data_IF_874310829174
#
_entry.id   IF_874310829174
#
_cell.length_a   1.000
_cell.length_b   1.000
_cell.length_c   1.000
_cell.angle_alpha   90.00
_cell.angle_beta   90.00
_cell.angle_gamma   90.00
#
_symmetry.space_group_name_H-M   'P 1'
#
loop_
_entity.id
_entity.type
_entity.pdbx_description
1 polymer ?
#
# COMPACT_ATOMS: atom_id res chain seq x y z
N UNK A 1 -3.73 23.65 23.06
CA UNK A 1 -2.81 22.91 22.07
C UNK A 1 -3.05 21.75 21.30
N UNK A 2 -3.37 21.31 20.35
CA UNK A 2 -3.52 20.32 19.66
C UNK A 2 -2.02 19.25 19.38
N UNK A 3 -1.86 18.08 20.27
CA UNK A 3 -0.55 17.59 19.56
C UNK A 3 -0.30 17.21 18.16
N UNK A 4 0.82 17.34 18.26
CA UNK A 4 1.67 16.84 16.97
C UNK A 4 0.59 15.73 16.23
N UNK A 5 0.25 14.96 16.38
CA UNK A 5 -0.42 13.52 15.89
C UNK A 5 -1.73 14.11 15.36
N UNK A 6 -2.33 14.80 16.26
CA UNK A 6 -3.79 15.59 16.15
C UNK A 6 -3.93 16.18 14.81
N UNK A 7 -2.59 16.83 14.90
CA UNK A 7 -2.48 18.39 14.03
C UNK A 7 -2.21 17.04 12.64
N UNK A 8 -1.86 15.96 12.39
CA UNK A 8 -1.36 15.48 11.09
C UNK A 8 -2.45 14.61 11.33
N UNK A 9 -3.40 14.39 11.61
CA UNK A 9 -4.86 13.21 11.37
C UNK A 9 -5.54 14.58 10.93
N UNK A 10 -5.52 15.73 11.39
CA UNK A 10 -6.54 16.50 10.97
C UNK A 10 -6.27 17.40 9.47
N UNK A 11 -4.87 17.46 9.18
CA UNK A 11 -4.45 17.51 8.47
C UNK A 11 -4.25 16.51 6.94
N UNK A 12 -3.99 15.17 7.41
CA UNK A 12 -4.43 14.34 6.36
C UNK A 12 -5.72 13.34 5.95
N UNK A 13 -6.95 13.77 6.92
CA UNK A 13 -8.34 14.33 7.19
C UNK A 13 -8.39 15.37 5.69
N UNK A 14 -8.17 16.68 5.95
CA UNK A 14 -8.26 17.48 5.10
C UNK A 14 -7.92 17.43 3.70
N UNK A 15 -6.57 17.05 3.54
CA UNK A 15 -6.08 16.86 2.51
C UNK A 15 -6.40 15.48 1.74
N UNK A 16 -7.10 15.04 2.34
CA UNK A 16 -8.09 13.63 2.15
C UNK A 16 -10.01 14.24 1.04
N UNK A 17 -10.25 15.33 1.50
CA UNK A 17 -11.72 15.47 1.41
C UNK A 17 -10.88 16.62 -0.34
N UNK A 18 -9.58 17.38 0.26
CA UNK A 18 -9.43 18.21 -1.17
C UNK A 18 -8.78 17.34 -2.47
N UNK A 19 -8.89 15.76 -2.14
CA UNK A 19 -8.33 15.02 -3.16
C UNK A 19 -6.60 15.10 -3.88
N UNK A 20 -6.27 15.55 -2.91
CA UNK A 20 -4.64 15.89 -2.41
C UNK A 20 -3.97 14.51 -1.60
N UNK A 21 -4.13 13.29 -2.21
CA UNK A 21 -3.30 12.29 -1.34
C UNK A 21 -1.88 12.52 -1.71
N UNK A 22 -1.06 12.77 -2.34
CA UNK A 22 0.29 12.80 -2.08
C UNK A 22 0.25 13.60 -0.64
N UNK A 23 -0.32 14.86 -0.29
CA UNK A 23 0.02 15.99 0.97
C UNK A 23 -0.94 14.89 1.96
N UNK A 24 -1.90 13.95 1.93
CA UNK A 24 -2.58 12.88 2.87
C UNK A 24 -1.70 11.67 3.19
N UNK A 25 -0.93 11.18 2.24
CA UNK A 25 0.16 10.44 2.32
C UNK A 25 1.21 10.94 3.37
N UNK A 26 1.38 12.14 3.24
CA UNK A 26 2.63 12.75 3.95
C UNK A 26 2.51 13.05 5.60
N UNK A 27 1.70 13.39 5.51
CA UNK A 27 0.90 13.47 7.35
C UNK A 27 0.38 11.69 7.95
N UNK A 28 0.09 11.46 6.83
CA UNK A 28 0.04 10.26 7.40
C UNK A 28 1.37 9.20 7.76
N UNK A 29 2.28 9.31 6.96
CA UNK A 29 3.32 8.72 7.49
C UNK A 29 4.34 9.57 8.89
N UNK A 30 4.21 10.53 8.92
CA UNK A 30 4.24 11.31 10.12
C UNK A 30 3.73 10.71 11.19
N UNK A 31 2.43 10.24 11.22
CA UNK A 31 1.97 9.67 12.36
C UNK A 31 2.12 8.34 12.45
N UNK A 32 2.54 7.36 11.39
CA UNK A 32 2.85 6.10 11.55
C UNK A 32 4.37 6.17 12.08
N UNK A 33 5.16 7.26 11.92
CA UNK A 33 6.50 7.29 12.65
C UNK A 33 6.55 7.46 13.88
N UNK A 34 5.14 7.79 14.65
CA UNK A 34 5.29 7.74 15.81
C UNK A 34 4.85 6.32 16.73
N UNK A 35 5.63 6.15 17.73
CA UNK A 35 5.62 5.01 18.75
C UNK A 35 4.37 4.65 18.99
N UNK A 36 3.25 5.34 18.64
CA UNK A 36 2.03 4.89 19.17
C UNK A 36 1.10 4.06 18.06
N UNK A 37 0.71 2.81 18.87
CA UNK A 37 -0.50 2.21 17.97
C UNK A 37 -1.42 2.78 17.80
N UNK A 38 -1.49 2.91 16.12
CA UNK A 38 -2.81 3.26 15.21
C UNK A 38 -4.28 2.83 15.48
N UNK A 39 -5.09 3.39 15.71
CA UNK A 39 -6.38 2.59 15.64
C UNK A 39 -6.95 2.70 14.84
N UNK A 40 -8.07 2.01 14.15
CA UNK A 40 -8.77 1.72 13.25
C UNK A 40 -8.83 2.89 12.48
N UNK A 41 -9.17 3.98 12.98
CA UNK A 41 -9.73 5.10 12.26
C UNK A 41 -8.38 5.68 11.33
N UNK A 42 -7.09 5.98 12.06
CA UNK A 42 -6.04 5.71 11.73
C UNK A 42 -5.30 4.99 10.64
N UNK A 43 -5.56 3.79 10.45
CA UNK A 43 -5.25 2.89 9.73
C UNK A 43 -5.98 2.86 8.61
N UNK A 44 -7.31 2.84 8.70
CA UNK A 44 -8.19 3.15 7.81
C UNK A 44 -7.96 4.68 6.78
N UNK A 45 -7.60 5.87 7.22
CA UNK A 45 -6.79 7.26 7.17
C UNK A 45 -5.81 6.50 5.94
N UNK A 46 -4.63 6.06 6.50
CA UNK A 46 -3.19 5.68 6.15
C UNK A 46 -3.41 4.93 5.09
N UNK A 47 -4.36 3.75 5.06
CA UNK A 47 -4.91 2.64 4.12
C UNK A 47 -5.42 3.81 2.87
N UNK A 48 -6.52 4.67 2.77
CA UNK A 48 -6.87 5.44 2.10
C UNK A 48 -6.15 5.95 1.16
N UNK A 49 -5.02 7.16 2.09
CA UNK A 49 -3.29 7.97 1.46
C UNK A 49 -2.93 7.01 0.54
N UNK A 50 -2.17 5.97 1.04
CA UNK A 50 -1.50 4.61 0.30
C UNK A 50 -2.15 4.34 -0.99
N UNK A 51 -3.60 4.05 -1.35
CA UNK A 51 -4.02 3.09 -1.83
C UNK A 51 -4.53 4.40 -3.31
N UNK A 52 -4.83 5.49 -2.64
CA UNK A 52 -4.76 6.58 -3.58
C UNK A 52 -3.65 6.82 -4.72
N UNK A 53 -2.65 6.71 -3.43
CA UNK A 53 -1.59 7.55 -4.28
C UNK A 53 -0.97 6.23 -5.46
N UNK A 54 -1.14 5.09 -5.22
CA UNK A 54 -0.81 3.98 -5.72
C UNK A 54 -1.55 3.77 -6.58
N UNK A 55 -3.15 3.90 -6.56
CA UNK A 55 -4.12 3.93 -8.05
C UNK A 55 -3.85 4.56 -9.06
N UNK A 56 -3.71 6.22 -8.71
CA UNK A 56 -3.42 7.31 -9.60
C UNK A 56 -2.26 6.76 -10.67
N UNK A 57 -1.06 5.94 -9.89
CA UNK A 57 -0.02 5.79 -11.21
C UNK A 57 -0.52 4.23 -11.78
N UNK A 58 -1.14 3.67 -11.29
CA UNK A 58 -1.59 2.53 -11.88
C UNK A 58 -2.58 2.74 -13.13
N UNK A 59 -3.64 4.02 -12.78
CA UNK A 59 -4.08 4.75 -13.63
C UNK A 59 -3.44 4.69 -14.70
N UNK A 60 -2.78 5.76 -14.56
CA UNK A 60 -1.63 6.04 -15.74
C UNK A 60 -0.92 5.23 -16.50
N UNK A 61 -0.72 4.24 -15.88
CA UNK A 61 0.08 3.35 -16.81
C UNK A 61 -1.12 2.48 -17.79
N UNK A 62 -2.27 2.04 -16.88
CA UNK A 62 -2.93 1.70 -17.95
C UNK A 62 -3.63 2.86 -19.40
N UNK A 63 -3.74 3.72 -18.99
CA UNK A 63 -3.64 4.71 -19.89
C UNK A 63 -2.98 5.08 -21.02
N UNK A 64 -1.96 4.71 -20.61
CA UNK A 64 -0.93 5.09 -21.76
C UNK A 64 -0.48 3.39 -22.34
N UNK A 65 -0.58 2.58 -21.38
CA UNK A 65 -1.06 1.62 -22.10
C UNK A 65 -1.90 1.13 -23.57
N UNK A 66 -3.33 1.83 -23.19
CA UNK A 66 -4.50 1.29 -23.92
C UNK A 66 -4.17 2.73 -25.25
N UNK A 67 -2.97 3.37 -25.41
CA UNK A 67 -2.96 4.57 -26.24
C UNK A 67 -1.95 3.68 -27.10
N UNK A 68 -1.35 3.45 -26.97
CA UNK A 68 0.18 2.32 -27.53
C UNK A 68 -0.13 2.19 -28.91
N UNK A 69 -1.26 1.42 -29.09
CA UNK A 69 -1.92 0.80 -30.36
C UNK A 69 -2.26 1.70 -31.60
N UNK A 70 -2.18 3.46 -30.90
CA UNK A 70 -2.59 4.30 -31.54
C UNK A 70 -1.26 5.20 -31.99
N UNK A 71 0.26 5.23 -31.52
CA UNK A 71 1.16 5.53 -31.21
C UNK A 71 2.09 5.50 -32.88
N UNK A 72 2.21 6.28 -33.61
CA UNK A 72 3.42 6.01 -34.66
C UNK A 72 4.43 6.08 -34.12
N UNK A 73 5.49 5.06 -35.03
CA UNK A 73 6.80 4.35 -34.82
C UNK A 73 8.18 5.60 -34.54
N UNK A 74 7.95 5.94 -34.69
CA UNK A 74 8.51 7.51 -34.25
C UNK A 74 8.35 7.77 -33.07
N UNK A 75 7.27 7.53 -31.85
CA UNK A 75 7.23 8.01 -30.97
C UNK A 75 7.06 6.79 -30.42
N UNK A 76 7.00 5.92 -30.40
CA UNK A 76 7.17 4.43 -29.16
C UNK A 76 8.63 4.91 -28.34
N UNK A 77 9.65 4.89 -28.91
CA UNK A 77 10.66 5.36 -27.84
C UNK A 77 10.12 6.65 -26.53
N UNK A 78 9.92 7.21 -27.12
CA UNK A 78 9.35 8.28 -25.27
C UNK A 78 8.03 7.56 -25.04
N UNK A 79 7.12 7.10 -25.73
CA UNK A 79 5.81 6.00 -24.70
C UNK A 79 6.30 5.30 -23.67
N UNK A 80 7.50 4.24 -24.39
CA UNK A 80 8.13 3.64 -23.25
C UNK A 80 9.27 4.55 -22.15
N UNK A 81 9.68 5.81 -22.76
CA UNK A 81 10.32 5.92 -21.79
C UNK A 81 9.53 6.79 -20.85
N UNK A 82 8.51 7.07 -20.84
CA UNK A 82 7.42 8.07 -20.38
C UNK A 82 6.49 6.50 -19.56
N UNK A 83 6.36 5.43 -19.76
CA UNK A 83 5.85 4.20 -18.81
C UNK A 83 6.87 3.62 -17.69
N UNK A 84 8.37 3.83 -18.39
CA UNK A 84 9.65 3.65 -17.63
C UNK A 84 9.75 4.28 -16.49
N UNK A 85 9.44 5.60 -16.65
CA UNK A 85 9.62 6.60 -15.37
C UNK A 85 7.77 6.52 -14.11
N UNK A 86 6.88 6.31 -15.15
CA UNK A 86 5.70 5.70 -14.15
C UNK A 86 5.53 4.35 -13.27
N UNK A 87 6.03 3.47 -13.84
CA UNK A 87 6.88 2.15 -12.81
C UNK A 87 7.72 2.37 -12.38
N UNK A 88 8.98 3.08 -12.28
CA UNK A 88 9.83 3.85 -11.52
C UNK A 88 9.26 4.73 -9.95
N UNK A 89 8.43 5.78 -10.65
CA UNK A 89 7.58 6.23 -9.34
C UNK A 89 6.63 5.18 -8.65
N UNK A 90 6.31 4.31 -9.38
CA UNK A 90 5.17 3.28 -8.35
C UNK A 90 6.13 2.43 -7.56
N UNK A 91 7.31 1.96 -8.57
CA UNK A 91 7.92 1.11 -7.41
C UNK A 91 8.57 1.48 -6.40
N UNK A 92 9.20 2.97 -6.34
CA UNK A 92 9.50 3.65 -5.16
C UNK A 92 8.72 3.83 -3.96
N UNK A 93 7.29 4.35 -4.24
CA UNK A 93 6.24 4.90 -3.63
C UNK A 93 5.91 3.30 -2.94
N UNK A 94 5.37 2.20 -3.57
CA UNK A 94 5.49 0.92 -2.85
C UNK A 94 6.69 0.36 -1.92
N UNK A 95 7.47 0.82 -2.14
CA UNK A 95 9.02 0.33 -1.75
C UNK A 95 8.68 1.19 -0.39
N UNK A 96 8.81 2.53 -0.42
CA UNK A 96 8.70 3.32 0.77
C UNK A 96 7.37 3.23 1.78
N UNK A 97 6.59 2.78 1.18
CA UNK A 97 4.89 2.68 2.45
C UNK A 97 5.83 1.40 3.01
N UNK A 98 6.24 0.38 2.18
CA UNK A 98 6.67 -1.10 2.86
C UNK A 98 7.76 -1.29 3.93
N UNK A 99 8.24 -0.17 3.64
CA UNK A 99 9.82 0.44 4.98
C UNK A 99 9.31 1.12 5.85
N UNK A 100 8.83 1.77 5.81
CA UNK A 100 7.57 2.46 6.58
C UNK A 100 6.90 1.26 7.54
N UNK A 101 5.69 0.67 6.66
CA UNK A 101 5.27 -0.37 7.43
C UNK A 101 6.15 -1.11 8.39
N UNK A 102 7.30 -1.39 8.02
CA UNK A 102 8.16 -2.47 8.44
C UNK A 102 8.46 -1.98 9.50
N UNK A 103 8.89 -0.38 9.84
CA UNK A 103 9.86 0.29 11.01
C UNK A 103 7.89 0.38 12.21
N UNK A 104 7.02 0.76 11.60
CA UNK A 104 5.70 0.86 12.88
C UNK A 104 5.63 -0.55 13.34
N UNK A 105 5.12 -1.82 12.16
CA UNK A 105 5.32 -3.13 12.87
C UNK A 105 6.67 -3.36 14.12
N UNK A 106 7.78 -3.35 13.59
CA UNK A 106 9.03 -3.11 14.45
C UNK A 106 8.67 -2.27 15.66
N UNK A 107 7.86 -1.18 15.60
CA UNK A 107 8.04 -0.34 17.01
C UNK A 107 6.74 -0.32 17.74
N UNK A 108 5.70 -1.07 17.57
CA UNK A 108 4.24 -1.63 18.08
C UNK A 108 4.10 -3.38 18.42
N UNK A 109 5.50 -4.03 17.61
CA UNK A 109 4.99 -5.43 17.57
C UNK A 109 4.86 -6.34 19.20
N UNK A 110 5.36 -6.07 20.00
CA UNK A 110 5.30 -6.49 21.22
C UNK A 110 3.70 -5.72 21.72
N UNK A 111 3.10 -4.91 21.40
CA UNK A 111 1.59 -4.60 22.13
C UNK A 111 0.97 -4.94 21.53
N UNK A 112 0.96 -4.94 19.92
CA UNK A 112 0.05 -4.79 19.24
C UNK A 112 -0.61 -5.84 18.85
N UNK A 113 -2.06 -5.28 18.83
CA UNK A 113 -3.13 -6.12 18.55
C UNK A 113 -3.34 -7.25 17.37
N UNK A 114 -4.40 -8.41 17.82
CA UNK A 114 -4.98 -8.66 16.76
C UNK A 114 -5.03 -8.24 15.25
N UNK A 115 -5.88 -7.15 15.67
CA UNK A 115 -6.46 -6.31 14.17
C UNK A 115 -5.28 -5.87 13.39
N UNK A 116 -4.06 -5.20 14.04
CA UNK A 116 -2.89 -4.80 13.76
C UNK A 116 -2.28 -5.31 12.94
N UNK A 117 -1.58 -6.36 13.82
CA UNK A 117 -0.97 -7.87 13.11
C UNK A 117 -1.47 -8.19 11.79
N UNK A 118 -3.10 -8.70 11.96
CA UNK A 118 -3.68 -8.52 10.98
C UNK A 118 -3.55 -7.38 9.43
N UNK A 119 -3.39 -6.43 10.00
CA UNK A 119 -3.31 -5.24 9.36
C UNK A 119 -1.72 -4.97 8.67
N UNK A 120 -1.23 -4.83 9.05
CA UNK A 120 0.24 -4.98 8.84
C UNK A 120 0.56 -5.91 7.97
N UNK A 121 0.24 -7.17 7.72
CA UNK A 121 0.34 -8.41 7.07
C UNK A 121 -0.36 -8.26 5.88
N UNK A 122 -1.60 -8.01 6.36
CA UNK A 122 -2.29 -7.87 4.75
C UNK A 122 -1.62 -6.81 3.78
N UNK A 123 -1.26 -5.64 4.56
CA UNK A 123 -1.10 -4.17 3.30
C UNK A 123 0.51 -4.74 2.96
N UNK A 124 1.61 -5.37 3.40
CA UNK A 124 2.64 -6.31 3.13
C UNK A 124 2.50 -6.84 1.95
N UNK A 125 1.36 -7.91 2.15
CA UNK A 125 0.81 -8.71 1.02
C UNK A 125 0.53 -7.65 -0.16
N UNK A 126 -0.62 -6.87 0.32
CA UNK A 126 -0.96 -5.84 -0.62
C UNK A 126 0.29 -5.15 -1.99
N UNK A 127 1.00 -4.38 -0.90
CA UNK A 127 1.93 -4.03 -1.91
C UNK A 127 2.80 -4.97 -2.53
N UNK A 128 3.41 -5.90 -1.62
CA UNK A 128 4.35 -6.75 -2.63
C UNK A 128 3.54 -7.56 -3.46
N UNK A 129 2.53 -8.15 -3.82
CA UNK A 129 1.74 -8.08 -4.89
C UNK A 129 1.70 -7.14 -5.93
N UNK A 130 1.47 -5.65 -5.70
CA UNK A 130 1.87 -4.45 -6.88
C UNK A 130 3.08 -4.71 -7.12
N UNK A 131 4.07 -4.97 -6.27
CA UNK A 131 5.40 -5.36 -6.94
C UNK A 131 5.27 -6.35 -8.15
N UNK A 132 4.97 -7.52 -7.37
CA UNK A 132 4.77 -8.62 -8.22
C UNK A 132 3.99 -8.36 -9.90
N UNK A 133 2.85 -7.47 -9.84
CA UNK A 133 2.09 -7.11 -11.26
C UNK A 133 3.32 -5.98 -12.26
N UNK A 134 4.35 -5.32 -11.30
CA UNK A 134 5.16 -4.40 -11.80
C UNK A 134 6.22 -5.16 -12.71
N UNK A 135 6.97 -6.27 -11.99
CA UNK A 135 7.81 -7.07 -12.66
C UNK A 135 7.71 -7.96 -13.93
N UNK A 136 8.49 -8.50 -14.81
CA UNK A 136 8.53 -9.48 -15.92
C UNK A 136 9.58 -10.32 -15.46
N UNK A 137 8.70 -11.53 -15.16
CA UNK A 137 9.73 -12.98 -14.73
C UNK A 137 11.14 -12.45 -14.46
N UNK A 138 11.77 -12.07 -13.40
CA UNK A 138 13.03 -11.74 -13.08
C UNK A 138 13.15 -11.89 -11.11
N UNK A 139 14.34 -12.25 -11.01
CA UNK A 139 14.97 -12.55 -9.35
C UNK A 139 14.09 -11.69 -8.54
N UNK A 140 13.65 -10.11 -9.35
CA UNK A 140 13.14 -9.63 -7.90
C UNK A 140 11.57 -10.15 -8.15
N UNK A 141 11.21 -10.38 -9.22
CA UNK A 141 9.58 -10.80 -8.80
C UNK A 141 9.54 -12.33 -8.07
N UNK A 142 10.54 -13.15 -8.12
CA UNK A 142 10.43 -14.53 -7.28
C UNK A 142 10.58 -13.84 -5.96
N UNK A 143 11.14 -12.82 -5.30
CA UNK A 143 11.36 -12.45 -3.89
C UNK A 143 10.19 -11.80 -3.57
N UNK A 144 9.38 -10.99 -4.19
CA UNK A 144 8.19 -10.02 -4.19
C UNK A 144 7.02 -11.04 -3.92
N UNK A 145 6.85 -12.47 -5.18
CA UNK A 145 5.74 -13.44 -5.21
C UNK A 145 6.48 -14.43 -3.47
N UNK A 146 7.18 -14.57 -3.33
CA UNK A 146 7.48 -14.94 -2.12
C UNK A 146 6.80 -14.05 -0.69
N UNK A 147 7.23 -13.12 -0.87
CA UNK A 147 7.09 -12.00 0.10
C UNK A 147 5.37 -11.93 0.19
N UNK A 148 4.75 -11.80 -0.74
CA UNK A 148 3.15 -11.69 -0.59
C UNK A 148 2.74 -13.16 -0.12
N UNK A 149 2.96 -13.77 -0.49
CA UNK A 149 2.88 -14.96 -0.16
C UNK A 149 2.55 -15.96 1.79
N UNK A 150 3.89 -15.15 1.84
CA UNK A 150 4.51 -15.26 3.40
C UNK A 150 3.56 -14.22 4.54
N UNK A 151 3.26 -12.87 3.60
CA UNK A 151 2.43 -12.02 4.11
C UNK A 151 1.39 -12.08 4.65
N UNK A 152 0.41 -12.71 3.08
CA UNK A 152 -1.08 -12.89 3.49
C UNK A 152 -1.10 -14.46 4.33
N UNK A 153 -0.36 -15.59 4.17
CA UNK A 153 -0.18 -16.46 5.11
C UNK A 153 -0.07 -16.19 6.60
N UNK A 154 1.19 -15.40 6.89
CA UNK A 154 0.63 -14.70 8.50
C UNK A 154 -0.87 -13.87 8.68
N UNK A 155 -0.68 -12.68 7.86
CA UNK A 155 -2.39 -12.35 8.10
C UNK A 155 -3.73 -13.30 8.21
N UNK A 156 -3.79 -14.35 7.59
CA UNK A 156 -4.69 -15.53 7.39
C UNK A 156 -4.43 -16.12 9.16
N UNK A 157 -3.53 -16.35 9.37
CA UNK A 157 -3.28 -17.49 10.88
C UNK A 157 -3.33 -15.95 11.89
N UNK A 158 -3.30 -15.18 11.69
CA UNK A 158 -3.24 -13.98 12.86
C UNK A 158 -5.22 -13.75 12.52
N UNK A 159 -5.37 -13.51 11.97
CA UNK A 159 -7.23 -13.73 11.27
C UNK A 159 -7.93 -14.37 12.05
N UNK A 160 -7.71 -15.29 12.07
CA UNK A 160 -8.06 -16.95 12.08
C UNK A 160 -7.58 -17.52 13.94
N UNK A 161 -7.28 -16.69 14.56
CA UNK A 161 -6.59 -17.17 16.10
C UNK A 161 -7.23 -16.07 16.77
N UNK A 162 -8.18 -15.11 16.02
CA UNK A 162 -9.12 -14.58 17.42
C UNK A 162 -10.14 -13.45 16.67
N UNK A 163 -9.85 -12.95 15.66
CA UNK A 163 -11.08 -12.12 14.80
C UNK A 163 -12.27 -12.86 14.22
N UNK A 164 -13.44 -12.12 14.87
CA UNK A 164 -14.75 -12.57 14.51
C UNK A 164 -14.79 -12.88 12.82
N UNK A 165 -15.63 -13.62 12.48
CA UNK A 165 -15.55 -14.31 10.70
C UNK A 165 -16.12 -13.09 10.12
N UNK A 166 -17.36 -12.21 10.09
CA UNK A 166 -17.77 -10.98 10.08
C UNK A 166 -16.45 -9.84 10.23
N UNK A 167 -15.38 -10.27 10.88
CA UNK A 167 -14.69 -8.81 10.76
C UNK A 167 -14.27 -8.16 9.82
N UNK A 168 -14.46 -6.72 9.91
CA UNK A 168 -14.13 -6.20 7.92
C UNK A 168 -12.50 -6.27 7.80
N UNK A 169 -11.32 -6.43 8.97
CA UNK A 169 -9.95 -6.77 8.33
C UNK A 169 -10.27 -8.41 7.64
N UNK A 170 -10.69 -9.56 8.41
CA UNK A 170 -10.75 -10.87 8.21
C UNK A 170 -11.70 -10.69 6.60
N UNK A 171 -12.65 -10.30 6.36
CA UNK A 171 -13.45 -9.73 5.03
C UNK A 171 -12.21 -9.55 4.03
N UNK A 172 -12.04 -8.22 4.10
CA UNK A 172 -10.75 -7.36 3.60
C UNK A 172 -9.96 -7.98 2.77
N UNK A 173 -8.98 -8.86 3.87
CA UNK A 173 -7.72 -10.04 3.86
C UNK A 173 -8.37 -11.29 2.90
N UNK A 174 -9.45 -11.72 3.03
CA UNK A 174 -10.03 -12.57 2.40
C UNK A 174 -10.10 -12.29 1.33
N UNK A 175 -10.43 -11.40 0.65
CA UNK A 175 -11.12 -10.69 -0.40
C UNK A 175 -9.88 -10.22 -1.82
N UNK A 176 -8.63 -10.02 -0.47
CA UNK A 176 -7.37 -9.14 -1.33
C UNK A 176 -6.40 -10.92 -1.83
N UNK A 177 -6.29 -11.43 -0.77
CA UNK A 177 -6.38 -12.84 -0.81
C UNK A 177 -6.50 -13.96 -1.79
N UNK A 178 -7.64 -13.82 -2.11
CA UNK A 178 -8.32 -14.12 -3.55
C UNK A 178 -7.93 -14.19 -4.87
N UNK A 179 -7.75 -12.93 -4.90
CA UNK A 179 -7.71 -12.29 -6.27
C UNK A 179 -5.66 -12.72 -6.78
N UNK A 180 -5.42 -12.87 -5.41
CA UNK A 180 -3.64 -13.46 -6.14
C UNK A 180 -3.89 -14.90 -6.68
N UNK A 181 -4.87 -15.63 -6.35
CA UNK A 181 -4.88 -17.02 -6.43
C UNK A 181 -5.34 -16.98 -8.09
#
# INVERSE_FOLDING_TARGET
>A
MMSERTQCIFMAKLSGQAERFDDMLVYMKAVVKQPQEMNMYEMDLFTMACKSVIEARRVAIRSVNSMESEVEPHAQQQVDQYKAAIRMELTEQITDILHILDKYYLSVSETATLGSKVFYYKMKGDYNRYLVELQVENEPYRHYLTATIRAYVRASKYASSGLPEAHPQRLSLALNYSVFY
#
